data_IF_182356598609
#
_entry.id   IF_182356598609
#
_cell.length_a   1.000
_cell.length_b   1.000
_cell.length_c   1.000
_cell.angle_alpha   90.00
_cell.angle_beta   90.00
_cell.angle_gamma   90.00
#
_symmetry.space_group_name_H-M   'P 1'
#
loop_
_entity.id
_entity.type
_entity.pdbx_description
1 polymer ?
#
# COMPACT_ATOMS: atom_id res chain seq x y z
N UNK A 1 33.78 -9.76 57.55
CA UNK A 1 33.03 -8.20 58.50
C UNK A 1 34.23 -7.63 58.05
N UNK A 2 33.70 -5.95 58.42
CA UNK A 2 34.47 -5.03 58.08
C UNK A 2 34.46 -4.13 56.86
N UNK A 3 33.97 -2.81 56.64
CA UNK A 3 33.73 -2.32 55.57
C UNK A 3 34.79 -0.83 56.19
N UNK A 4 35.48 -0.64 54.70
CA UNK A 4 36.13 0.76 54.98
C UNK A 4 35.58 1.54 53.49
N UNK A 5 34.84 2.53 53.30
CA UNK A 5 35.20 3.79 52.23
C UNK A 5 35.86 4.87 52.55
N UNK A 6 36.90 5.52 52.07
CA UNK A 6 36.94 7.20 52.29
C UNK A 6 36.41 7.77 50.49
N UNK A 7 36.25 8.72 51.34
CA UNK A 7 35.33 10.24 50.42
C UNK A 7 36.45 10.67 50.16
N UNK A 8 36.67 10.94 48.30
CA UNK A 8 36.72 12.82 48.51
C UNK A 8 37.46 13.60 48.48
N UNK A 9 38.35 14.20 46.73
CA UNK A 9 38.67 15.38 46.72
C UNK A 9 39.06 15.22 45.13
N UNK A 10 38.53 16.15 44.23
CA UNK A 10 38.01 17.61 43.71
C UNK A 10 39.44 17.62 42.99
N UNK A 11 39.38 17.72 42.54
CA UNK A 11 40.20 18.78 40.84
C UNK A 11 39.30 19.41 40.18
N UNK A 12 38.71 20.47 40.12
CA UNK A 12 37.75 21.49 39.01
C UNK A 12 38.94 21.67 37.80
N UNK A 13 38.30 21.60 36.84
CA UNK A 13 38.93 22.23 35.56
C UNK A 13 38.19 22.65 35.27
N UNK A 14 38.05 24.41 35.25
CA UNK A 14 37.33 25.25 34.32
C UNK A 14 37.46 25.07 32.93
N UNK A 15 36.46 25.24 32.13
CA UNK A 15 36.09 26.15 30.87
C UNK A 15 36.74 25.99 30.01
N UNK A 16 36.21 25.44 28.40
CA UNK A 16 36.04 26.80 27.66
C UNK A 16 34.81 25.73 26.36
N UNK A 17 34.06 26.07 26.36
CA UNK A 17 32.85 26.04 25.26
C UNK A 17 33.64 26.45 23.71
N UNK A 18 33.62 25.62 22.79
CA UNK A 18 33.95 26.24 21.54
C UNK A 18 33.07 25.69 20.39
N UNK A 19 31.91 26.04 20.37
CA UNK A 19 30.95 26.53 18.61
C UNK A 19 31.08 25.22 18.17
N UNK A 20 29.94 24.21 18.27
CA UNK A 20 29.07 24.09 16.78
C UNK A 20 29.11 25.45 15.56
N UNK A 21 29.65 25.13 14.61
CA UNK A 21 29.31 25.89 13.67
C UNK A 21 28.17 25.51 13.01
N UNK A 22 26.99 26.65 13.63
CA UNK A 22 26.18 26.44 13.01
C UNK A 22 25.98 27.43 11.65
N UNK A 23 25.75 26.81 10.50
CA UNK A 23 25.85 27.40 9.00
C UNK A 23 24.67 28.51 9.12
N UNK A 24 24.31 29.80 8.76
CA UNK A 24 23.29 30.47 8.65
C UNK A 24 22.84 29.95 8.01
N UNK A 25 21.27 30.66 8.13
CA UNK A 25 20.38 30.32 6.88
C UNK A 25 20.51 30.72 5.50
N UNK A 26 20.00 30.28 4.78
CA UNK A 26 19.86 30.93 3.39
C UNK A 26 18.95 32.28 3.61
N UNK A 27 19.74 33.80 2.84
CA UNK A 27 18.60 34.86 3.13
C UNK A 27 17.34 34.81 1.95
N UNK A 28 16.10 34.96 2.59
CA UNK A 28 14.64 34.97 2.05
C UNK A 28 14.94 35.95 0.45
N UNK A 29 14.55 35.02 -0.33
CA UNK A 29 14.45 35.62 -2.04
C UNK A 29 13.62 36.13 -2.24
N UNK A 30 13.50 37.92 -1.93
CA UNK A 30 12.75 38.55 -2.52
C UNK A 30 12.16 39.24 -3.96
N UNK A 31 12.50 37.95 -4.79
CA UNK A 31 11.87 38.13 -6.63
C UNK A 31 10.74 38.38 -6.64
N UNK A 32 10.17 39.87 -7.29
CA UNK A 32 8.73 39.90 -7.21
C UNK A 32 8.53 39.06 -9.04
N UNK A 33 7.10 38.65 -8.67
CA UNK A 33 6.12 38.05 -10.05
C UNK A 33 6.67 39.55 -11.04
N UNK A 34 6.47 38.64 -12.33
CA UNK A 34 5.95 39.38 -13.42
C UNK A 34 4.42 38.62 -13.54
N UNK A 35 3.13 39.46 -13.07
CA UNK A 35 1.89 39.72 -13.85
C UNK A 35 2.37 40.24 -15.21
N UNK A 36 1.23 39.99 -16.07
CA UNK A 36 0.90 40.38 -17.22
C UNK A 36 0.98 39.58 -18.93
N UNK A 37 -0.29 39.40 -19.09
CA UNK A 37 -1.64 40.19 -19.04
C UNK A 37 -2.21 39.32 -20.54
N UNK A 38 -3.36 38.95 -20.08
CA UNK A 38 -4.41 39.15 -21.25
C UNK A 38 -5.86 38.44 -20.69
N UNK A 39 -6.86 39.59 -20.25
CA UNK A 39 -8.51 39.08 -19.89
C UNK A 39 -9.07 39.57 -21.08
N UNK A 40 -10.33 38.15 -20.97
CA UNK A 40 -12.00 38.19 -21.15
C UNK A 40 -12.36 37.66 -22.39
N UNK A 41 -13.42 36.99 -22.63
CA UNK A 41 -14.74 37.48 -21.60
C UNK A 41 -15.71 36.37 -21.20
N UNK A 42 -16.18 36.48 -19.82
CA UNK A 42 -17.28 36.89 -19.40
C UNK A 42 -18.63 37.60 -20.14
N UNK A 43 -19.25 37.85 -20.32
CA UNK A 43 -20.66 38.23 -20.29
C UNK A 43 -21.90 37.09 -20.12
N UNK A 44 -22.80 37.64 -19.53
CA UNK A 44 -23.93 37.16 -19.13
C UNK A 44 -25.13 37.60 -20.20
N UNK A 45 -26.31 36.66 -20.24
CA UNK A 45 -27.61 37.36 -20.59
C UNK A 45 -28.30 35.65 -19.91
N UNK A 46 -29.45 36.09 -19.30
CA UNK A 46 -30.75 35.09 -18.95
C UNK A 46 -31.69 34.58 -19.74
N UNK A 47 -32.34 33.72 -19.25
CA UNK A 47 -33.75 32.98 -20.26
C UNK A 47 -35.07 33.33 -19.05
N UNK A 48 -36.07 34.21 -19.92
CA UNK A 48 -37.30 34.53 -19.30
C UNK A 48 -38.62 33.18 -20.36
N UNK A 49 -39.27 33.20 -18.94
CA UNK A 49 -40.36 31.82 -18.97
C UNK A 49 -41.56 32.01 -20.00
N UNK A 50 -42.50 30.80 -20.16
CA UNK A 50 -43.86 30.33 -20.47
C UNK A 50 -44.17 30.37 -21.94
N UNK A 51 -44.86 29.46 -22.33
CA UNK A 51 -46.34 28.73 -21.69
C UNK A 51 -46.64 27.80 -23.20
N UNK A 52 -47.76 27.35 -22.66
CA UNK A 52 -47.76 25.38 -22.87
C UNK A 52 -48.26 24.78 -23.87
N UNK A 53 -49.34 23.86 -23.91
CA UNK A 53 -50.11 23.33 -24.38
C UNK A 53 -50.29 22.56 -25.68
N UNK A 54 -49.57 21.16 -26.32
CA UNK A 54 -50.48 20.54 -26.91
C UNK A 54 -50.36 18.98 -26.24
N UNK A 55 -51.48 18.56 -25.54
CA UNK A 55 -51.26 17.17 -25.36
C UNK A 55 -51.59 16.24 -26.47
N UNK A 56 -51.26 14.99 -26.07
CA UNK A 56 -51.49 13.50 -26.39
C UNK A 56 -50.71 12.53 -25.62
N UNK A 57 -51.40 11.83 -24.76
CA UNK A 57 -51.13 10.34 -24.60
C UNK A 57 -52.04 9.25 -25.33
N UNK A 58 -51.96 8.30 -25.48
CA UNK A 58 -51.54 7.02 -24.30
C UNK A 58 -50.43 5.87 -24.72
N UNK A 59 -49.95 5.48 -23.30
CA UNK A 59 -49.45 4.33 -23.02
C UNK A 59 -48.98 2.96 -24.03
N UNK A 60 -48.57 2.05 -23.23
CA UNK A 60 -47.60 1.05 -23.94
C UNK A 60 -46.98 0.00 -24.54
N UNK A 61 -46.40 -0.51 -25.33
CA UNK A 61 -46.38 -1.96 -26.03
C UNK A 61 -44.99 -2.66 -25.89
N UNK A 62 -44.13 -3.48 -25.21
CA UNK A 62 -43.44 -4.14 -25.25
C UNK A 62 -42.86 -4.65 -26.81
N UNK A 63 -41.49 -4.28 -26.66
CA UNK A 63 -40.65 -5.02 -27.56
C UNK A 63 -39.28 -5.72 -27.11
N UNK A 64 -39.52 -6.90 -26.75
CA UNK A 64 -38.48 -8.07 -26.08
C UNK A 64 -36.95 -7.97 -27.10
N UNK A 65 -36.55 -8.01 -26.67
CA UNK A 65 -34.37 -8.98 -27.39
C UNK A 65 -33.49 -7.97 -27.47
N UNK A 66 -32.39 -8.54 -27.24
CA UNK A 66 -31.85 -9.77 -26.58
C UNK A 66 -30.86 -9.69 -26.50
N UNK A 67 -29.97 -10.36 -25.06
CA UNK A 67 -28.94 -9.83 -24.39
C UNK A 67 -27.61 -10.66 -25.45
N UNK A 68 -26.65 -9.29 -25.64
CA UNK A 68 -25.22 -9.87 -26.34
C UNK A 68 -24.51 -10.39 -25.35
N UNK A 69 -24.28 -12.04 -26.04
CA UNK A 69 -23.26 -12.85 -25.79
C UNK A 69 -22.43 -12.27 -25.38
N UNK A 70 -21.96 -12.33 -24.20
CA UNK A 70 -20.35 -11.81 -23.80
C UNK A 70 -19.36 -13.29 -24.57
N UNK A 71 -18.17 -12.54 -24.71
CA UNK A 71 -17.02 -13.37 -26.32
C UNK A 71 -16.41 -14.42 -25.05
N UNK A 72 -16.25 -15.67 -25.43
CA UNK A 72 -16.13 -16.98 -24.61
C UNK A 72 -14.27 -16.78 -25.08
N UNK A 73 -13.87 -17.69 -23.54
CA UNK A 73 -12.47 -17.58 -23.78
C UNK A 73 -11.14 -17.37 -24.14
N UNK A 74 -11.06 -16.21 -23.19
CA UNK A 74 -9.85 -15.99 -21.90
C UNK A 74 -10.02 -17.03 -20.75
N UNK A 75 -9.30 -17.98 -20.34
CA UNK A 75 -9.85 -18.91 -19.05
C UNK A 75 -8.80 -17.82 -18.29
N UNK A 76 -9.66 -17.45 -17.17
CA UNK A 76 -9.38 -16.36 -16.39
C UNK A 76 -8.25 -17.44 -15.36
N UNK A 77 -7.27 -16.87 -14.95
CA UNK A 77 -5.83 -17.31 -14.40
C UNK A 77 -6.52 -17.05 -13.07
N UNK A 78 -7.09 -18.07 -12.33
CA UNK A 78 -7.80 -17.97 -11.12
C UNK A 78 -7.33 -16.97 -9.99
N UNK A 79 -5.83 -16.63 -10.45
CA UNK A 79 -5.05 -15.77 -9.22
C UNK A 79 -5.59 -14.15 -9.88
N UNK A 80 -5.80 -13.56 -11.16
CA UNK A 80 -6.10 -12.32 -11.30
C UNK A 80 -7.33 -11.88 -10.97
N UNK A 81 -8.18 -12.97 -10.58
CA UNK A 81 -9.76 -12.59 -9.94
C UNK A 81 -9.99 -12.49 -9.25
N UNK A 82 -9.09 -12.33 -7.60
CA UNK A 82 -8.62 -12.79 -6.80
C UNK A 82 -9.17 -11.35 -6.14
N UNK A 83 -9.63 -10.80 -4.70
CA UNK A 83 -9.85 -9.21 -4.10
C UNK A 83 -8.88 -8.99 -3.63
N UNK A 84 -8.72 -7.84 -3.76
CA UNK A 84 -7.39 -7.44 -2.78
C UNK A 84 -8.41 -6.54 -1.45
N UNK A 85 -7.37 -6.34 -0.58
CA UNK A 85 -7.69 -6.23 0.83
C UNK A 85 -9.06 -4.98 0.91
N UNK A 86 -8.19 -4.04 -0.20
CA UNK A 86 -9.69 -2.69 -0.20
C UNK A 86 -10.16 -2.91 -1.49
N UNK A 87 -11.72 -2.48 -1.68
CA UNK A 87 -11.99 -3.02 -3.25
C UNK A 87 -12.09 -1.34 -4.09
N UNK A 88 -11.79 -0.51 -3.35
CA UNK A 88 -11.15 0.28 -4.20
C UNK A 88 -10.11 0.07 -4.57
N UNK A 89 -9.72 0.66 -6.33
CA UNK A 89 -8.76 0.64 -6.50
C UNK A 89 -8.01 1.64 -6.04
N UNK A 90 -6.26 1.47 -5.79
CA UNK A 90 -5.75 2.63 -5.51
C UNK A 90 -5.02 3.40 -7.08
N UNK A 91 -5.01 4.78 -6.50
CA UNK A 91 -4.54 5.92 -7.08
C UNK A 91 -3.34 5.82 -7.30
N UNK A 92 -2.19 5.90 -8.38
CA UNK A 92 -0.67 5.71 -7.98
C UNK A 92 -0.93 7.44 -7.89
N UNK A 93 -1.51 8.19 -8.43
CA UNK A 93 -1.37 9.56 -8.31
C UNK A 93 -1.20 10.12 -7.15
N UNK A 94 -2.10 9.59 -6.20
CA UNK A 94 -2.71 10.31 -4.92
C UNK A 94 -2.34 9.47 -3.52
N UNK A 95 -2.68 9.50 -2.33
CA UNK A 95 -2.80 8.51 -1.12
C UNK A 95 -3.69 8.73 -0.69
N UNK A 96 -4.28 7.26 -0.60
CA UNK A 96 -5.59 6.89 0.02
C UNK A 96 -5.48 6.60 1.34
N UNK A 97 -6.37 7.10 2.11
CA UNK A 97 -6.46 6.54 3.35
C UNK A 97 -7.77 5.71 3.09
N UNK A 98 -7.28 4.29 3.88
CA UNK A 98 -8.18 3.23 3.95
C UNK A 98 -8.51 2.63 5.46
N UNK A 99 -9.51 1.88 5.26
CA UNK A 99 -9.39 0.64 6.85
C UNK A 99 -9.34 -0.41 6.02
N UNK A 100 -8.00 -1.40 6.49
CA UNK A 100 -7.74 -2.49 6.17
C UNK A 100 -8.71 -3.45 6.99
N UNK A 101 -9.92 -4.49 6.17
CA UNK A 101 -10.66 -5.63 6.94
C UNK A 101 -9.11 -6.39 7.32
N UNK A 102 -9.34 -6.96 8.89
CA UNK A 102 -9.03 -8.39 9.19
C UNK A 102 -9.47 -9.45 8.43
N UNK A 103 -8.60 -10.26 7.73
CA UNK A 103 -9.27 -11.73 6.83
C UNK A 103 -7.88 -12.51 7.44
N UNK A 104 -9.12 -13.62 7.49
CA UNK A 104 -8.39 -15.07 7.78
C UNK A 104 -7.37 -15.20 6.44
N UNK A 105 -5.75 -15.43 6.68
CA UNK A 105 -5.13 -15.96 5.86
C UNK A 105 -4.16 -17.08 6.39
N UNK A 106 -3.67 -17.93 5.46
CA UNK A 106 -2.00 -18.87 5.82
C UNK A 106 -0.63 -17.91 5.32
N UNK A 107 -0.28 -18.44 6.07
CA UNK A 107 1.20 -17.41 6.61
C UNK A 107 2.18 -18.29 6.76
N UNK A 108 3.22 -18.10 6.02
CA UNK A 108 4.61 -18.33 6.01
C UNK A 108 5.37 -17.23 6.43
N UNK A 109 6.50 -17.57 7.06
CA UNK A 109 7.54 -16.73 7.05
C UNK A 109 8.89 -16.68 6.44
N UNK A 110 9.31 -15.94 5.90
CA UNK A 110 10.15 -15.70 5.27
C UNK A 110 11.58 -14.35 5.71
N UNK A 111 12.55 -14.86 5.20
CA UNK A 111 13.68 -13.72 5.09
C UNK A 111 14.79 -13.93 3.32
N UNK A 112 14.52 -12.83 2.78
CA UNK A 112 15.16 -12.29 1.57
C UNK A 112 16.65 -11.52 2.12
N UNK A 113 17.62 -11.36 0.86
CA UNK A 113 18.39 -10.12 0.74
C UNK A 113 17.54 -9.17 -0.78
N UNK A 114 18.03 -7.87 -0.35
CA UNK A 114 17.22 -6.95 -1.16
C UNK A 114 17.49 -7.76 -2.46
N UNK A 115 18.92 -8.27 -3.12
CA UNK A 115 19.01 -8.65 -4.37
C UNK A 115 18.13 -9.90 -4.99
N UNK A 116 17.97 -10.62 -3.54
CA UNK A 116 16.88 -11.97 -4.23
C UNK A 116 15.49 -11.50 -3.76
N UNK A 117 14.80 -10.06 -3.31
CA UNK A 117 13.83 -10.01 -2.75
C UNK A 117 12.52 -10.60 -3.92
N UNK A 118 12.29 -9.87 -5.13
CA UNK A 118 11.42 -10.16 -5.75
C UNK A 118 11.60 -12.36 -5.67
N UNK A 119 12.28 -12.14 -5.98
CA UNK A 119 12.14 -14.21 -6.65
C UNK A 119 11.80 -15.15 -4.82
N UNK A 120 12.43 -14.35 -4.42
CA UNK A 120 11.82 -15.09 -2.56
C UNK A 120 10.36 -14.78 -2.50
N UNK A 121 10.11 -13.44 -2.87
CA UNK A 121 8.52 -13.59 -2.50
C UNK A 121 7.60 -13.94 -3.48
N UNK A 122 8.23 -14.45 -4.68
CA UNK A 122 7.51 -15.23 -5.81
C UNK A 122 7.63 -16.53 -5.26
N UNK A 123 8.57 -17.26 -4.69
CA UNK A 123 8.80 -18.60 -4.01
C UNK A 123 7.86 -19.00 -3.14
N UNK A 124 7.71 -18.08 -2.00
CA UNK A 124 6.92 -18.22 -0.39
C UNK A 124 5.60 -18.18 -1.29
N UNK A 125 4.96 -16.92 -1.89
CA UNK A 125 3.34 -17.54 -2.49
C UNK A 125 3.37 -18.46 -3.06
N UNK A 126 4.03 -19.53 -4.24
CA UNK A 126 4.17 -20.44 -4.65
C UNK A 126 3.78 -21.78 -3.94
N UNK A 127 4.63 -21.73 -2.47
CA UNK A 127 5.13 -22.58 -1.77
C UNK A 127 3.48 -22.31 -1.29
N UNK A 128 2.86 -21.39 -0.19
CA UNK A 128 1.36 -21.17 -0.10
C UNK A 128 0.69 -21.23 -0.31
N UNK A 129 0.81 -21.58 -1.56
CA UNK A 129 -0.21 -22.05 -2.69
C UNK A 129 -0.45 -23.17 -3.20
N UNK A 130 0.45 -23.89 -3.23
CA UNK A 130 0.89 -25.19 -3.28
C UNK A 130 0.24 -26.25 -2.11
N UNK A 131 0.87 -25.89 -1.09
CA UNK A 131 0.19 -26.23 0.95
C UNK A 131 -1.31 -25.85 0.98
N UNK A 132 -1.61 -25.25 0.47
CA UNK A 132 -3.06 -24.74 0.55
C UNK A 132 -4.27 -25.83 -0.49
N UNK A 133 -3.14 -25.63 -2.00
CA UNK A 133 -4.10 -26.65 -3.00
C UNK A 133 -3.72 -28.33 -2.44
N UNK A 134 -3.24 -28.63 -1.47
CA UNK A 134 -2.89 -30.13 -0.81
C UNK A 134 -3.57 -30.03 0.24
N UNK A 135 -4.10 -28.91 1.19
CA UNK A 135 -5.38 -29.17 1.98
C UNK A 135 -6.29 -28.96 1.34
N UNK A 136 -6.99 -28.60 0.07
CA UNK A 136 -8.23 -28.73 -0.49
C UNK A 136 -8.75 -27.54 0.34
N UNK A 137 -8.01 -26.25 0.41
CA UNK A 137 -8.00 -24.70 0.48
C UNK A 137 -7.88 -23.85 -0.61
N UNK A 138 -8.90 -23.10 -0.55
CA UNK A 138 -9.14 -22.27 -2.01
C UNK A 138 -8.31 -21.04 -1.60
N UNK A 139 -7.76 -20.47 -2.15
CA UNK A 139 -7.26 -18.86 -1.79
C UNK A 139 -8.33 -17.86 -2.15
N UNK A 140 -8.70 -16.55 -1.13
CA UNK A 140 -9.89 -15.79 -1.69
C UNK A 140 -9.59 -14.57 -1.30
N UNK A 141 -8.01 -14.51 -1.72
CA UNK A 141 -7.68 -12.80 -1.95
C UNK A 141 -6.05 -12.99 -2.46
N UNK A 142 -5.49 -11.52 -2.97
CA UNK A 142 -4.12 -11.43 -3.43
C UNK A 142 -3.06 -11.57 -2.19
N UNK A 143 -2.17 -11.94 -2.86
CA UNK A 143 -1.12 -12.12 -1.82
C UNK A 143 -0.77 -11.15 -0.97
N UNK A 144 -0.08 -11.30 0.04
CA UNK A 144 0.68 -9.66 0.86
C UNK A 144 1.55 -10.51 1.47
N UNK A 145 2.81 -9.63 1.25
CA UNK A 145 4.11 -9.78 2.31
C UNK A 145 3.45 -8.63 3.59
N UNK A 146 3.81 -8.78 4.67
CA UNK A 146 4.25 -8.25 5.80
C UNK A 146 5.63 -8.03 6.45
N UNK A 147 6.26 -6.92 6.03
CA UNK A 147 7.74 -6.68 6.28
C UNK A 147 8.22 -6.43 8.00
N UNK A 148 8.26 -7.61 8.80
CA UNK A 148 8.74 -7.26 10.40
C UNK A 148 9.73 -6.75 10.57
N UNK A 149 10.82 -6.70 9.64
CA UNK A 149 12.26 -6.35 10.02
C UNK A 149 12.95 -5.98 8.63
N UNK A 150 13.12 -5.00 8.80
CA UNK A 150 14.53 -4.54 7.76
C UNK A 150 15.73 -4.11 8.19
N UNK A 151 16.87 -3.98 7.89
CA UNK A 151 18.24 -4.24 7.79
C UNK A 151 18.66 -3.52 6.31
N UNK A 152 20.35 -3.34 6.22
CA UNK A 152 20.96 -2.68 5.10
C UNK A 152 21.21 -4.34 4.46
N UNK A 153 21.11 -5.48 5.19
CA UNK A 153 21.61 -6.62 4.29
C UNK A 153 20.53 -7.54 3.76
N UNK A 154 18.78 -6.78 4.49
CA UNK A 154 18.10 -7.80 3.67
C UNK A 154 17.07 -7.28 4.92
N UNK A 155 15.76 -8.43 4.85
CA UNK A 155 14.61 -8.50 5.49
C UNK A 155 14.01 -9.38 5.84
N UNK A 156 13.10 -9.40 7.01
CA UNK A 156 12.17 -10.41 7.30
C UNK A 156 10.85 -10.16 6.76
N UNK A 157 10.63 -11.01 6.54
CA UNK A 157 8.84 -10.89 6.11
C UNK A 157 7.58 -11.60 6.26
N UNK A 158 6.46 -11.87 6.62
CA UNK A 158 5.05 -12.93 6.55
C UNK A 158 4.76 -12.54 5.53
N UNK A 159 4.83 -13.48 4.84
CA UNK A 159 3.99 -13.59 2.98
C UNK A 159 2.47 -14.52 3.91
N UNK A 160 1.32 -13.76 3.00
CA UNK A 160 0.36 -14.16 3.41
C UNK A 160 -0.65 -14.34 2.52
N UNK A 161 -1.57 -15.71 2.32
CA UNK A 161 -2.98 -15.64 0.87
C UNK A 161 -4.21 -16.02 1.94
N UNK A 162 -5.05 -14.90 1.33
CA UNK A 162 -6.18 -14.83 2.40
C UNK A 162 -6.89 -15.95 1.83
N UNK A 163 -7.51 -16.55 2.95
CA UNK A 163 -8.78 -17.59 2.98
C UNK A 163 -9.81 -17.23 3.35
N UNK A 164 -11.25 -17.90 2.94
CA UNK A 164 -12.28 -17.56 3.07
C UNK A 164 -12.66 -17.79 5.13
N UNK A 165 -12.05 -19.19 5.63
CA UNK A 165 -11.83 -19.34 6.87
C UNK A 165 -10.64 -19.62 7.37
N UNK A 166 -10.91 -19.30 8.82
CA UNK A 166 -9.64 -20.39 9.18
C UNK A 166 -9.75 -22.01 9.51
N UNK A 167 -8.68 -23.28 8.86
CA UNK A 167 -9.11 -24.38 8.93
C UNK A 167 -9.55 -24.62 10.40
N UNK A 168 -10.25 -25.31 10.67
CA UNK A 168 -10.19 -26.41 12.57
C UNK A 168 -9.04 -26.70 12.55
N UNK A 169 -8.80 -27.32 12.00
CA UNK A 169 -7.06 -28.08 12.14
C UNK A 169 -6.39 -27.82 10.73
N UNK A 170 -5.13 -27.20 11.48
CA UNK A 170 -4.10 -26.73 10.96
C UNK A 170 -3.22 -28.09 10.05
N UNK A 171 -3.26 -27.67 8.83
CA UNK A 171 -2.55 -28.43 8.11
C UNK A 171 -1.15 -28.87 8.40
N UNK A 172 -0.68 -30.10 8.34
CA UNK A 172 0.92 -30.50 8.84
C UNK A 172 1.91 -29.88 8.14
N UNK A 173 3.00 -29.26 9.32
CA UNK A 173 4.56 -28.04 8.20
C UNK A 173 4.41 -26.72 8.66
N UNK A 174 4.62 -25.81 8.03
CA UNK A 174 5.31 -24.96 8.71
C UNK A 174 3.92 -23.74 8.58
N UNK A 175 3.01 -24.04 7.33
CA UNK A 175 1.64 -23.36 6.70
C UNK A 175 0.77 -23.49 8.09
N UNK A 176 0.97 -21.70 8.56
CA UNK A 176 -0.15 -21.14 9.86
C UNK A 176 -0.58 -20.27 9.28
N UNK A 177 -2.26 -20.26 10.19
CA UNK A 177 -3.15 -19.57 9.57
C UNK A 177 -3.59 -18.74 10.84
N UNK A 178 -4.15 -17.54 10.53
CA UNK A 178 -3.98 -16.63 11.51
C UNK A 178 -5.02 -15.44 10.75
N UNK A 179 -4.60 -14.08 11.23
CA UNK A 179 -5.59 -12.73 10.31
C UNK A 179 -4.68 -11.87 9.82
N UNK A 180 -4.67 -11.26 8.74
CA UNK A 180 -4.00 -10.34 8.32
C UNK A 180 -4.01 -9.15 9.08
N UNK A 181 -3.03 -8.17 8.65
CA UNK A 181 -3.14 -6.82 9.39
C UNK A 181 -4.62 -6.08 9.28
N UNK A 182 -4.70 -5.23 9.98
CA UNK A 182 -5.53 -4.75 10.11
C UNK A 182 -6.31 -3.49 10.77
N UNK A 183 -6.96 -1.96 10.56
CA UNK A 183 -6.78 -1.18 11.05
C UNK A 183 -6.87 0.14 9.72
N UNK A 184 -6.81 1.97 10.37
CA UNK A 184 -6.57 2.59 9.52
C UNK A 184 -5.28 2.44 8.78
N UNK A 185 -5.03 2.96 7.58
CA UNK A 185 -3.80 2.47 7.08
C UNK A 185 -3.54 3.96 5.40
N UNK A 186 -2.44 4.36 5.10
CA UNK A 186 -2.26 4.99 4.24
C UNK A 186 -1.78 3.83 3.01
N UNK A 187 -2.59 4.16 1.87
CA UNK A 187 -2.51 2.93 0.79
C UNK A 187 -1.13 4.07 0.02
N UNK A 188 -0.08 3.40 -0.87
CA UNK A 188 0.34 4.54 -2.07
C UNK A 188 0.48 3.12 -3.04
N UNK A 189 0.05 3.50 -4.23
CA UNK A 189 0.14 2.28 -5.28
C UNK A 189 1.53 2.63 -6.24
N UNK A 190 1.95 1.55 -6.24
CA UNK A 190 2.76 1.20 -7.08
C UNK A 190 3.12 0.69 -8.24
N UNK A 191 3.02 1.48 -9.84
CA UNK A 191 2.81 0.40 -10.42
C UNK A 191 3.74 0.83 -11.78
N UNK A 192 4.76 -0.19 -11.96
CA UNK A 192 5.73 -0.72 -12.59
C UNK A 192 6.83 -1.88 -12.43
N UNK A 193 8.41 -2.10 -12.09
CA UNK A 193 8.52 -3.15 -12.10
C UNK A 193 8.52 -3.25 -10.93
N UNK A 194 9.20 -3.97 -10.13
CA UNK A 194 9.27 -4.76 -8.60
C UNK A 194 10.79 -3.83 -8.48
N UNK A 195 11.64 -3.92 -9.28
CA UNK A 195 12.86 -3.12 -9.26
C UNK A 195 12.91 -1.66 -8.77
N UNK A 196 11.77 -0.71 -9.01
CA UNK A 196 11.12 0.13 -9.14
C UNK A 196 10.84 0.73 -8.09
N UNK A 197 10.70 -0.40 -7.49
CA UNK A 197 9.16 0.12 -6.40
C UNK A 197 10.36 0.82 -4.75
N UNK A 198 11.32 0.92 -4.98
CA UNK A 198 12.15 1.92 -4.00
C UNK A 198 12.01 2.70 -3.95
N UNK A 199 11.78 3.52 -5.40
CA UNK A 199 11.16 4.92 -5.23
C UNK A 199 9.72 5.43 -4.83
N UNK A 200 9.17 4.22 -5.21
CA UNK A 200 7.48 4.41 -4.42
C UNK A 200 7.80 4.80 -2.87
N UNK A 201 8.59 3.53 -2.31
CA UNK A 201 9.15 3.92 -0.71
C UNK A 201 9.60 5.13 -0.18
N UNK A 202 10.22 6.09 -1.11
CA UNK A 202 10.92 6.90 -0.99
C UNK A 202 10.01 8.05 -1.04
N UNK A 203 9.24 7.99 -1.04
CA UNK A 203 8.04 9.21 -1.65
C UNK A 203 6.73 8.85 -0.91
N UNK A 204 6.33 7.69 -0.10
CA UNK A 204 5.64 7.30 0.73
C UNK A 204 6.72 7.92 2.41
N UNK A 205 7.99 7.58 2.39
CA UNK A 205 8.31 8.30 3.72
C UNK A 205 8.85 9.70 3.78
N UNK A 206 8.80 10.35 2.38
CA UNK A 206 8.63 12.11 2.94
C UNK A 206 7.43 12.42 2.93
N UNK A 207 6.19 11.26 1.99
CA UNK A 207 4.93 11.97 2.35
C UNK A 207 4.43 11.66 4.17
N UNK A 208 5.08 10.99 4.70
CA UNK A 208 4.60 10.24 6.05
C UNK A 208 5.21 11.60 6.96
N UNK A 209 6.69 12.23 6.42
CA UNK A 209 7.48 13.29 7.28
C UNK A 209 6.85 14.21 7.18
N UNK A 210 6.22 15.00 5.56
CA UNK A 210 5.82 15.98 5.65
C UNK A 210 4.55 16.45 6.00
N UNK A 211 4.11 15.74 6.30
CA UNK A 211 2.74 15.19 7.12
C UNK A 211 2.78 14.69 8.49
N UNK A 212 4.18 14.83 9.50
CA UNK A 212 3.88 14.48 10.64
C UNK A 212 2.66 13.11 10.97
N UNK A 213 2.83 12.30 9.85
CA UNK A 213 2.27 10.86 10.22
C UNK A 213 2.79 10.79 10.63
N UNK A 214 2.50 9.32 12.44
CA UNK A 214 3.22 8.50 12.46
C UNK A 214 2.41 6.91 12.66
N UNK A 215 3.15 5.94 11.75
CA UNK A 215 2.67 4.88 11.17
C UNK A 215 3.71 3.90 12.37
N UNK A 216 2.75 2.34 11.85
CA UNK A 216 3.62 1.08 12.51
C UNK A 216 4.90 1.12 11.76
N UNK A 217 6.37 0.97 12.22
CA UNK A 217 7.19 0.30 11.90
C UNK A 217 7.05 -1.20 11.35
N UNK A 218 5.97 -1.56 10.30
CA UNK A 218 5.62 -2.76 9.47
C UNK A 218 4.77 -1.94 8.21
N UNK A 219 5.50 -1.89 7.19
CA UNK A 219 4.57 -1.87 5.65
C UNK A 219 4.19 -3.38 5.02
N UNK A 220 2.71 -3.66 4.31
CA UNK A 220 2.42 -4.47 3.94
C UNK A 220 2.40 -4.18 2.54
N UNK A 221 3.04 -5.20 1.31
CA UNK A 221 2.95 -5.02 0.22
C UNK A 221 1.14 -6.41 -0.02
N UNK A 222 0.61 -5.01 -0.81
CA UNK A 222 -0.36 -6.37 -1.32
C UNK A 222 -0.33 -6.60 -3.12
N UNK A 223 0.36 -7.49 -3.98
CA UNK A 223 0.38 -7.70 -5.15
C UNK A 223 -0.83 -8.02 -5.92
N UNK A 224 -1.71 -6.71 -6.56
CA UNK A 224 -2.35 -7.05 -7.14
C UNK A 224 -2.69 -7.79 -8.31
N UNK A 225 -1.72 -7.58 -9.30
CA UNK A 225 -0.84 -8.38 -10.40
C UNK A 225 -0.14 -9.86 -9.94
N UNK A 226 0.33 -10.18 -10.61
CA UNK A 226 0.50 -11.60 -10.28
C UNK A 226 2.68 -11.37 -10.27
N UNK A 227 3.39 -11.39 -9.16
CA UNK A 227 5.11 -11.13 -9.18
C UNK A 227 5.62 -12.11 -10.00
N UNK A 228 5.70 -12.18 -11.12
CA UNK A 228 6.31 -13.22 -12.37
C UNK A 228 8.32 -12.96 -12.15
N UNK A 229 8.63 -11.64 -11.93
CA UNK A 229 9.62 -11.17 -11.84
C UNK A 229 9.94 -10.18 -11.86
N UNK A 230 11.09 -9.27 -11.60
CA UNK A 230 11.61 -8.05 -11.02
C UNK A 230 11.62 -6.75 -12.07
N UNK A 231 11.25 -7.49 -13.21
CA UNK A 231 11.58 -6.02 -14.32
C UNK A 231 9.83 -6.24 -14.94
N UNK A 232 9.08 -6.98 -14.49
CA UNK A 232 7.61 -6.89 -14.92
C UNK A 232 6.99 -5.25 -14.84
N UNK A 233 7.37 -4.34 -15.65
CA UNK A 233 6.65 -3.08 -15.56
C UNK A 233 5.13 -2.88 -15.54
N UNK A 234 4.21 -4.46 -15.79
CA UNK A 234 2.71 -4.19 -15.49
C UNK A 234 2.51 -4.73 -13.92
N UNK A 235 3.36 -4.94 -12.98
CA UNK A 235 3.21 -5.23 -11.49
C UNK A 235 2.64 -4.13 -10.98
N UNK A 236 1.06 -4.37 -10.18
CA UNK A 236 0.86 -3.25 -9.54
C UNK A 236 0.78 -4.07 -8.32
N UNK A 237 0.99 -3.03 -7.43
CA UNK A 237 1.84 -3.05 -5.60
C UNK A 237 1.11 -2.26 -4.92
N UNK A 238 0.30 -2.83 -3.95
CA UNK A 238 -0.53 -1.82 -3.12
C UNK A 238 0.16 -1.54 -1.74
N UNK A 239 1.10 -0.97 -1.39
CA UNK A 239 1.83 -0.21 0.42
C UNK A 239 0.96 0.05 0.90
N UNK A 240 0.92 -0.16 2.02
CA UNK A 240 0.41 -0.01 3.12
C UNK A 240 0.66 -0.11 4.84
N UNK A 241 0.78 1.56 4.71
CA UNK A 241 1.23 1.90 5.96
C UNK A 241 0.60 1.80 7.27
N UNK A 242 0.24 1.59 7.83
CA UNK A 242 -1.07 1.00 9.17
C UNK A 242 -0.62 2.59 10.68
N UNK A 243 -1.41 3.46 10.36
CA UNK A 243 -1.70 4.49 11.06
C UNK A 243 -1.73 4.20 12.92
N UNK A 244 -0.79 4.94 13.40
CA UNK A 244 -1.12 4.33 14.66
C UNK A 244 -2.17 4.94 15.87
#
# INVERSE_FOLDING_TARGET
MIRLRPALAAALVLAHPALAQQQPPPPPSTAPSPAQTNPLPTTTAPNPPQDPERSAAPQPEKALTPPAAPPADAKPNAATARPTLVETPGDASDVDEVSLPAKPAAILAGKAKWEEAAQSLRQIFARIESDLAKAGIAPAGRPIAVFTRTDDDGFQYEAMIPVAQTPERAPEGELRFGTTPSGKALRFSHKGSYEGIDGTYETLTAYLDAKDIMVQDRFIEEYVTDLTDGTDDKLEVNIYALTR
#
